data_IF_641586083622
#
_entry.id   IF_641586083622
#
_cell.length_a   1.000
_cell.length_b   1.000
_cell.length_c   1.000
_cell.angle_alpha   90.00
_cell.angle_beta   90.00
_cell.angle_gamma   90.00
#
_symmetry.space_group_name_H-M   'P 1'
#
loop_
_entity.id
_entity.type
_entity.pdbx_description
1 polymer ?
#
# COMPACT_ATOMS: atom_id res chain seq x y z
N UNK A 1 -3.17 18.66 -12.01
CA UNK A 1 -3.38 17.86 -10.81
C UNK A 1 -3.71 15.90 -10.94
N UNK A 2 -3.03 15.46 -10.59
CA UNK A 2 -3.77 13.74 -10.81
C UNK A 2 -4.03 13.65 -9.70
N UNK A 3 -5.61 13.72 -9.61
CA UNK A 3 -6.51 12.70 -8.91
C UNK A 3 -6.34 11.24 -8.91
N UNK A 4 -6.27 10.48 -7.65
CA UNK A 4 -6.24 9.20 -6.93
C UNK A 4 -7.67 8.95 -6.62
N UNK A 5 -7.94 8.04 -6.84
CA UNK A 5 -9.67 7.12 -6.59
C UNK A 5 -9.31 6.73 -5.58
N UNK A 6 -8.13 6.31 -5.00
CA UNK A 6 -8.04 5.83 -3.49
C UNK A 6 -6.39 5.73 -2.81
N UNK A 7 -6.11 6.31 -1.56
CA UNK A 7 -5.11 5.90 -0.57
C UNK A 7 -4.85 4.74 0.11
N UNK A 8 -4.03 4.53 0.08
CA UNK A 8 -3.96 2.91 1.31
C UNK A 8 -2.52 3.52 2.03
N UNK A 9 -3.03 3.46 3.15
CA UNK A 9 -1.64 3.53 4.24
C UNK A 9 -1.27 2.42 4.79
N UNK A 10 0.03 2.04 4.90
CA UNK A 10 0.71 0.91 4.89
C UNK A 10 0.95 0.08 4.17
N UNK A 11 2.05 -0.75 4.01
CA UNK A 11 2.91 -1.31 2.90
C UNK A 11 2.90 -2.34 3.37
N UNK A 12 2.71 -3.15 4.55
CA UNK A 12 2.36 -4.54 4.85
C UNK A 12 1.76 -5.18 3.85
N UNK A 13 2.09 -6.46 4.05
CA UNK A 13 1.52 -7.59 3.29
C UNK A 13 -0.15 -7.24 2.88
N UNK A 14 -0.90 -6.79 3.15
CA UNK A 14 -2.12 -6.22 3.15
C UNK A 14 -2.31 -5.04 2.62
N UNK A 15 -1.61 -4.16 2.80
CA UNK A 15 -1.56 -3.04 2.21
C UNK A 15 -1.56 -2.89 0.73
N UNK A 16 -0.27 -3.73 0.76
CA UNK A 16 0.01 -4.25 -1.25
C UNK A 16 -0.56 -4.76 -1.58
N UNK A 17 -1.49 -5.86 -1.35
CA UNK A 17 -2.10 -6.40 -1.74
C UNK A 17 -3.75 -6.28 -1.87
N UNK A 18 -4.09 -5.30 -1.07
CA UNK A 18 -5.37 -3.97 -1.55
C UNK A 18 -5.17 -3.62 -2.71
N UNK A 19 -3.85 -2.80 -2.49
CA UNK A 19 -3.20 -2.00 -3.30
C UNK A 19 -2.81 -2.35 -4.95
N UNK A 20 -3.26 -3.69 -4.71
CA UNK A 20 -2.44 -4.32 -5.86
C UNK A 20 -4.02 -4.81 -6.76
N UNK A 21 -4.90 -5.33 -6.02
CA UNK A 21 -6.30 -5.74 -5.87
C UNK A 21 -7.18 -4.58 -6.61
N UNK A 22 -7.31 -3.26 -5.87
CA UNK A 22 -7.53 -1.98 -6.36
C UNK A 22 -7.12 -2.05 -8.16
N UNK A 23 -5.92 -1.90 -8.05
CA UNK A 23 -5.23 -0.99 -9.44
C UNK A 23 -5.96 -2.54 -10.44
N UNK A 24 -5.59 -3.55 -10.49
CA UNK A 24 -6.51 -4.86 -11.47
C UNK A 24 -7.53 -4.54 -11.58
N UNK A 25 -8.61 -3.89 -10.42
CA UNK A 25 -9.80 -3.66 -10.82
C UNK A 25 -9.67 -2.09 -11.63
N UNK A 26 -8.68 -1.33 -12.02
CA UNK A 26 -8.53 0.03 -12.70
C UNK A 26 -9.00 1.25 -11.71
N UNK A 27 -8.33 0.94 -10.86
CA UNK A 27 -8.29 2.29 -9.87
C UNK A 27 -7.24 2.37 -9.82
N UNK A 28 -7.11 4.22 -9.84
CA UNK A 28 -5.75 4.72 -9.72
C UNK A 28 -5.26 5.09 -8.33
N UNK A 29 -4.32 4.11 -7.11
CA UNK A 29 -4.06 4.21 -6.65
C UNK A 29 -3.12 4.48 -6.04
N UNK A 30 -2.55 5.22 -4.54
CA UNK A 30 -1.88 6.01 -4.21
C UNK A 30 -1.39 4.61 -2.63
N UNK A 31 -0.08 4.56 -2.91
CA UNK A 31 0.07 3.57 -2.05
C UNK A 31 1.28 4.41 -0.54
N UNK A 32 1.35 4.85 0.42
CA UNK A 32 1.95 5.55 1.65
C UNK A 32 2.49 4.87 2.92
N UNK A 33 4.00 4.43 3.14
CA UNK A 33 4.21 3.68 3.84
C UNK A 33 5.34 4.47 4.85
N UNK A 34 5.39 4.60 6.33
CA UNK A 34 6.31 5.17 6.81
C UNK A 34 7.77 4.56 6.46
N UNK A 35 8.24 3.51 6.01
CA UNK A 35 9.79 3.12 5.55
C UNK A 35 9.73 2.81 4.07
N UNK A 36 10.65 3.31 3.38
CA UNK A 36 10.98 3.10 1.88
C UNK A 36 11.02 1.40 1.58
N UNK A 37 10.82 0.54 2.25
CA UNK A 37 11.13 -1.03 2.63
C UNK A 37 9.86 -1.38 2.87
N UNK A 38 8.55 -1.45 1.95
CA UNK A 38 7.56 -2.41 2.05
C UNK A 38 8.24 -4.20 2.88
N UNK A 39 7.52 -4.41 3.79
CA UNK A 39 8.53 -5.85 4.63
C UNK A 39 9.08 -5.33 5.62
N UNK A 40 8.93 -3.88 6.77
CA UNK A 40 9.66 -4.91 7.53
C UNK A 40 9.00 -6.04 9.09
N UNK A 41 9.63 -6.68 8.91
CA UNK A 41 9.76 -7.88 10.04
C UNK A 41 9.57 -8.24 11.28
N UNK A 42 10.44 -6.96 11.78
CA UNK A 42 11.37 -6.49 12.68
C UNK A 42 10.75 -6.03 13.86
N UNK A 43 9.27 -5.50 13.41
CA UNK A 43 8.05 -4.89 14.21
C UNK A 43 6.84 -6.21 14.45
N UNK A 44 6.80 -7.21 14.34
CA UNK A 44 6.02 -7.88 14.26
C UNK A 44 6.42 -9.28 15.02
N UNK A 45 7.59 -9.17 15.51
CA UNK A 45 8.21 -10.05 17.00
C UNK A 45 8.56 -9.44 17.64
N UNK A 46 7.97 -8.38 18.38
CA UNK A 46 8.02 -7.92 19.72
C UNK A 46 7.33 -8.76 20.42
#
# INVERSE_FOLDING_TARGET
>A
MTTYDCVIVGGGLAGLTTGLELAVAGNKVALFDVESFCWRTDRIMG
#
